data_IF_467319352625
#
_entry.id   IF_467319352625
#
_cell.length_a   1.000
_cell.length_b   1.000
_cell.length_c   1.000
_cell.angle_alpha   90.00
_cell.angle_beta   90.00
_cell.angle_gamma   90.00
#
_symmetry.space_group_name_H-M   'P 1'
#
loop_
_entity.id
_entity.type
_entity.pdbx_description
1 polymer ?
#
# COMPACT_ATOMS: atom_id res chain seq x y z
N UNK A 1 5.02 -15.12 -0.81
CA UNK A 1 5.35 -13.49 -0.52
C UNK A 1 6.00 -12.33 -0.52
N UNK A 2 7.20 -12.45 -0.01
CA UNK A 2 8.26 -11.43 0.04
C UNK A 2 8.51 -10.78 -1.49
N UNK A 3 8.70 -12.33 -2.68
CA UNK A 3 9.10 -12.07 -3.92
C UNK A 3 7.77 -11.35 -4.85
N UNK A 4 6.66 -11.87 -4.37
CA UNK A 4 6.03 -11.09 -5.01
C UNK A 4 5.37 -9.96 -4.41
N UNK A 5 5.54 -9.26 -3.54
CA UNK A 5 5.52 -8.21 -2.58
C UNK A 5 6.71 -7.36 -3.24
N UNK A 6 7.68 -7.35 -3.68
CA UNK A 6 8.63 -7.07 -4.59
C UNK A 6 8.23 -6.26 -5.99
N UNK A 7 7.18 -7.35 -6.07
CA UNK A 7 6.83 -6.74 -7.66
C UNK A 7 5.53 -5.95 -7.36
N UNK A 8 4.44 -5.55 -6.70
CA UNK A 8 3.73 -5.22 -6.24
C UNK A 8 3.64 -3.96 -5.85
N UNK A 9 5.49 -3.52 -5.03
CA UNK A 9 5.50 -1.86 -4.41
C UNK A 9 6.43 -1.49 -5.63
N UNK A 10 6.85 -2.07 -6.92
CA UNK A 10 7.44 -1.70 -8.07
C UNK A 10 6.51 -1.09 -8.50
N UNK A 11 5.45 -1.92 -8.77
CA UNK A 11 3.88 -1.36 -9.33
C UNK A 11 3.23 -0.38 -8.65
N UNK A 12 3.38 -0.20 -7.33
CA UNK A 12 2.93 1.07 -6.43
C UNK A 12 3.39 2.21 -6.45
N UNK A 13 5.05 2.56 -6.40
CA UNK A 13 5.69 3.30 -6.69
C UNK A 13 4.97 4.59 -7.64
N UNK A 14 4.94 3.91 -9.17
CA UNK A 14 3.98 5.21 -10.14
C UNK A 14 3.01 5.63 -9.81
N UNK A 15 2.42 4.66 -8.97
CA UNK A 15 0.93 4.28 -8.73
C UNK A 15 0.93 6.14 -7.11
N UNK A 16 1.68 5.90 -6.29
CA UNK A 16 1.84 6.99 -5.17
C UNK A 16 2.36 8.15 -6.21
N UNK A 17 3.23 8.03 -7.29
CA UNK A 17 3.69 9.15 -7.80
C UNK A 17 2.76 10.00 -8.66
N UNK A 18 1.46 9.29 -9.36
CA UNK A 18 0.33 9.75 -9.66
C UNK A 18 -0.76 10.16 -8.92
N UNK A 19 -0.77 9.98 -7.75
CA UNK A 19 -1.45 10.40 -6.32
C UNK A 19 -0.57 11.43 -5.98
N UNK A 20 0.77 11.61 -5.75
CA UNK A 20 1.32 12.68 -5.66
C UNK A 20 0.92 13.85 -6.87
N UNK A 21 0.76 13.93 -8.20
CA UNK A 21 0.50 14.96 -9.17
C UNK A 21 -1.16 15.02 -9.32
N UNK A 22 -1.76 14.43 -8.88
CA UNK A 22 -3.51 14.80 -8.01
C UNK A 22 -3.34 15.50 -7.36
N UNK A 23 -2.84 15.17 -5.88
CA UNK A 23 -2.37 16.39 -4.63
C UNK A 23 -1.99 17.69 -4.95
N UNK A 24 -0.89 17.81 -5.99
CA UNK A 24 -0.87 18.87 -6.32
C UNK A 24 -1.39 19.82 -7.17
N UNK A 25 -2.74 19.04 -8.21
CA UNK A 25 -3.44 19.65 -8.90
C UNK A 25 -4.80 19.96 -7.96
N UNK A 26 -5.21 19.45 -7.22
CA UNK A 26 -6.77 18.96 -7.19
C UNK A 26 -6.44 19.04 -5.64
N UNK A 27 -5.81 18.92 -4.66
CA UNK A 27 -5.63 19.32 -3.15
C UNK A 27 -6.04 20.89 -2.74
N UNK A 28 -7.04 20.88 -1.73
CA UNK A 28 -7.09 22.56 -0.85
C UNK A 28 -6.24 22.15 -0.19
N UNK A 29 -5.70 21.41 0.12
CA UNK A 29 -4.65 21.73 1.63
C UNK A 29 -3.13 21.05 0.90
N UNK A 30 -2.00 22.61 1.21
CA UNK A 30 -0.48 22.18 0.99
C UNK A 30 -0.30 20.95 1.27
N UNK A 31 -0.19 20.98 3.14
CA UNK A 31 0.32 19.61 3.58
C UNK A 31 0.36 18.34 2.96
N UNK A 32 -0.62 18.11 1.81
CA UNK A 32 -0.87 16.81 1.37
C UNK A 32 0.35 16.21 0.59
N UNK A 33 0.97 16.88 0.33
CA UNK A 33 1.98 16.90 -0.60
C UNK A 33 3.23 16.45 -0.14
N UNK A 34 3.52 16.90 0.79
CA UNK A 34 4.52 16.79 1.90
C UNK A 34 4.62 15.22 2.21
N UNK A 35 3.18 14.49 2.91
CA UNK A 35 2.84 13.42 3.16
C UNK A 35 2.96 12.47 2.06
N UNK A 36 2.18 12.65 1.24
CA UNK A 36 2.52 11.42 0.34
C UNK A 36 3.79 11.34 -0.37
N UNK A 37 4.21 12.46 -0.60
CA UNK A 37 5.88 12.90 -1.10
C UNK A 37 7.27 11.92 0.23
N UNK A 38 6.75 12.09 1.35
CA UNK A 38 7.22 11.01 2.48
C UNK A 38 7.06 9.93 2.56
N UNK A 39 6.16 9.40 1.77
CA UNK A 39 5.68 7.79 1.47
C UNK A 39 6.24 7.49 0.49
N UNK A 40 6.51 7.85 -0.74
CA UNK A 40 7.17 7.80 -1.96
C UNK A 40 9.05 7.95 -1.54
N UNK A 41 9.07 8.46 -0.83
CA UNK A 41 10.71 8.82 -0.40
C UNK A 41 10.60 7.30 0.69
N UNK A 42 9.79 6.33 1.40
CA UNK A 42 10.03 5.31 1.89
C UNK A 42 9.86 4.34 1.13
N UNK A 43 9.74 4.67 0.22
CA UNK A 43 9.16 3.18 -0.95
C UNK A 43 10.85 3.07 -1.31
N UNK A 44 11.69 3.93 -1.73
CA UNK A 44 13.25 3.74 -2.05
C UNK A 44 13.85 2.91 -1.18
N UNK A 45 14.10 2.97 0.08
CA UNK A 45 14.72 2.37 1.39
C UNK A 45 13.77 0.96 0.77
N UNK A 46 12.50 0.72 0.88
CA UNK A 46 12.05 -0.43 0.87
C UNK A 46 12.13 -1.09 -0.22
N UNK A 47 12.37 -0.66 -1.71
CA UNK A 47 12.34 -1.65 -2.52
C UNK A 47 13.89 -2.26 -2.16
N UNK A 48 15.16 -1.21 -1.70
CA UNK A 48 16.54 -1.55 -1.01
C UNK A 48 16.41 -2.41 -0.11
N UNK A 49 15.82 -2.68 0.85
CA UNK A 49 15.61 -3.59 1.89
C UNK A 49 14.80 -5.24 1.27
N UNK A 50 14.18 -5.27 -0.09
CA UNK A 50 13.24 -6.13 -0.39
C UNK A 50 14.84 -7.13 -1.29
N UNK A 51 15.38 -5.71 -1.93
CA UNK A 51 17.06 -7.03 -2.43
C UNK A 51 17.85 -7.05 -1.24
N UNK A 52 18.14 -6.86 -0.30
CA UNK A 52 18.98 -7.26 0.60
C UNK A 52 18.33 -8.39 1.39
N UNK A 53 17.17 -8.37 1.41
CA UNK A 53 16.51 -9.70 2.28
C UNK A 53 16.44 -10.83 0.75
N UNK A 54 15.98 -10.44 -0.31
CA UNK A 54 16.25 -11.24 -1.41
C UNK A 54 17.89 -12.04 -1.23
N UNK A 55 18.78 -11.47 -1.04
CA UNK A 55 20.26 -11.83 -1.55
C UNK A 55 20.15 -12.76 -0.09
N UNK A 56 19.64 -12.15 1.40
CA UNK A 56 19.86 -12.90 2.55
C UNK A 56 19.61 -14.69 2.35
N UNK A 57 18.53 -14.48 1.27
CA UNK A 57 17.78 -15.55 1.56
C UNK A 57 17.57 -16.22 0.11
N UNK A 58 18.63 -16.13 -0.72
CA UNK A 58 18.93 -16.71 -1.88
C UNK A 58 18.33 -16.81 -2.60
N UNK A 59 16.83 -15.63 -3.31
CA UNK A 59 16.05 -15.88 -3.44
C UNK A 59 16.37 -14.42 -4.94
N UNK A 60 16.33 -15.22 -6.32
CA UNK A 60 16.26 -14.51 -7.21
C UNK A 60 15.39 -13.65 -7.99
N UNK A 61 15.24 -12.20 -7.82
CA UNK A 61 14.01 -11.09 -7.81
C UNK A 61 13.70 -11.14 -9.41
N UNK A 62 14.82 -11.49 -10.34
CA UNK A 62 14.45 -11.21 -11.19
C UNK A 62 13.79 -12.57 -11.98
N UNK A 63 13.91 -13.88 -11.24
CA UNK A 63 13.19 -14.96 -11.71
C UNK A 63 11.43 -15.48 -11.64
N UNK A 64 11.34 -14.53 -10.89
CA UNK A 64 9.66 -14.34 -9.74
C UNK A 64 8.67 -13.90 -10.87
N UNK A 65 8.06 -15.07 -11.50
CA UNK A 65 6.81 -15.03 -12.42
C UNK A 65 5.65 -14.32 -11.41
N UNK A 66 4.67 -13.19 -11.69
CA UNK A 66 3.74 -12.66 -10.93
C UNK A 66 2.69 -14.14 -11.05
N UNK A 67 2.46 -13.73 -10.02
CA UNK A 67 1.06 -14.70 -9.68
C UNK A 67 -0.19 -13.38 -10.47
N UNK A 68 -1.56 -14.65 -10.34
CA UNK A 68 -2.33 -14.06 -11.09
C UNK A 68 -3.06 -13.05 -9.96
N UNK A 69 -3.32 -12.97 -8.82
CA UNK A 69 -3.72 -12.17 -7.49
C UNK A 69 -2.82 -10.71 -7.93
N UNK A 70 -1.87 -11.30 -7.54
CA UNK A 70 -0.72 -9.83 -8.07
C UNK A 70 -0.41 -8.83 -9.12
N UNK A 71 -0.99 -10.01 -10.25
CA UNK A 71 -1.35 -9.43 -11.55
C UNK A 71 -2.62 -8.24 -11.65
N UNK A 72 -4.04 -9.22 -11.00
CA UNK A 72 -5.38 -8.41 -11.06
C UNK A 72 -4.71 -6.81 -9.53
N UNK A 73 -3.98 -6.95 -8.89
CA UNK A 73 -3.87 -6.05 -7.75
C UNK A 73 -3.23 -5.03 -8.80
N UNK A 74 -2.01 -5.10 -9.58
CA UNK A 74 -1.01 -4.19 -10.17
C UNK A 74 -2.09 -3.18 -11.40
N UNK A 75 -3.15 -4.04 -11.85
CA UNK A 75 -4.42 -3.86 -12.84
C UNK A 75 -5.02 -2.76 -12.52
N UNK A 76 -5.50 -2.85 -10.44
CA UNK A 76 -5.81 -2.20 -10.39
C UNK A 76 -5.20 -0.92 -10.13
N UNK A 77 -4.34 -0.90 -9.84
CA UNK A 77 -3.35 0.36 -9.26
C UNK A 77 -3.05 1.03 -10.54
N UNK A 78 -2.70 0.79 -12.07
CA UNK A 78 -2.82 1.08 -13.04
C UNK A 78 -4.42 2.13 -13.47
N UNK A 79 -5.28 1.08 -13.03
CA UNK A 79 -6.85 2.11 -13.29
C UNK A 79 -6.79 3.16 -12.76
N UNK A 80 -6.54 3.36 -11.38
CA UNK A 80 -6.54 4.53 -10.45
C UNK A 80 -5.38 5.74 -11.33
N UNK A 81 -4.66 5.11 -11.82
CA UNK A 81 -3.64 6.28 -11.88
C UNK A 81 -4.14 7.18 -13.86
N UNK A 82 -5.42 6.44 -13.69
CA UNK A 82 -5.62 6.96 -15.14
C UNK A 82 -6.29 8.60 -14.70
N UNK A 83 -6.07 9.64 -15.56
CA UNK A 83 -6.61 10.85 -15.81
C UNK A 83 -7.88 11.42 -15.22
N UNK A 84 -8.52 10.47 -15.57
CA UNK A 84 -10.28 10.23 -15.19
C UNK A 84 -10.82 10.10 -13.97
N UNK A 85 -9.60 9.52 -12.86
CA UNK A 85 -9.82 8.88 -11.97
C UNK A 85 -9.61 9.99 -10.85
N UNK A 86 -10.78 10.05 -10.00
CA UNK A 86 -10.67 10.69 -8.83
C UNK A 86 -10.00 10.83 -8.27
N UNK A 87 -9.51 12.02 -7.49
CA UNK A 87 -8.23 12.16 -6.44
C UNK A 87 -9.01 11.64 -5.44
N UNK A 88 -9.85 12.05 -4.99
CA UNK A 88 -10.83 11.30 -3.82
C UNK A 88 -11.04 9.67 -3.71
N UNK A 89 -11.21 9.26 -4.73
CA UNK A 89 -10.95 7.29 -5.44
C UNK A 89 -9.50 6.95 -5.21
N UNK A 90 -8.63 7.88 -5.67
CA UNK A 90 -7.51 7.20 -5.72
C UNK A 90 -6.31 7.42 -3.99
N UNK A 91 -7.04 8.58 -3.26
CA UNK A 91 -6.33 8.79 -2.20
C UNK A 91 -6.79 7.79 -0.94
N UNK A 92 -8.10 7.71 -1.21
CA UNK A 92 -9.01 6.36 -0.77
C UNK A 92 -8.67 4.79 -0.75
N UNK A 93 -7.88 4.48 -1.91
CA UNK A 93 -7.37 3.19 -2.47
C UNK A 93 -5.96 3.70 -1.89
N UNK A 94 -4.61 4.44 -1.80
CA UNK A 94 -3.62 4.22 -1.00
C UNK A 94 -3.68 4.45 0.12
N UNK A 95 -4.35 4.71 1.34
CA UNK A 95 -4.76 5.04 2.72
C UNK A 95 -5.21 3.35 3.20
N UNK A 96 -5.65 3.04 2.30
CA UNK A 96 -6.40 1.87 3.01
C UNK A 96 -5.27 0.84 2.34
N UNK A 97 -4.80 0.60 1.25
CA UNK A 97 -3.79 -0.21 0.80
C UNK A 97 -2.60 -0.46 2.08
N UNK A 98 -2.31 1.13 2.58
CA UNK A 98 -0.72 1.42 3.71
C UNK A 98 -1.45 0.69 4.68
N UNK A 99 -2.71 0.91 5.30
CA UNK A 99 -3.56 0.66 6.66
C UNK A 99 -3.92 -0.72 6.90
N UNK A 100 -3.78 -1.54 5.69
CA UNK A 100 -3.63 -2.99 6.00
C UNK A 100 -2.70 -3.48 6.00
N UNK A 101 -1.61 -3.34 5.91
CA UNK A 101 0.09 -3.54 6.44
C UNK A 101 0.22 -2.81 7.27
N UNK A 102 0.08 -2.03 7.75
CA UNK A 102 -0.05 -1.49 9.29
C UNK A 102 -0.52 -2.30 10.48
N UNK A 103 -1.99 -2.69 10.11
CA UNK A 103 -2.71 -3.61 11.14
C UNK A 103 -2.21 -4.82 10.70
N UNK A 104 -1.95 -5.54 9.47
CA UNK A 104 -1.34 -6.54 9.74
C UNK A 104 0.11 -6.63 10.53
N UNK A 105 0.87 -6.27 10.56
CA UNK A 105 2.03 -6.15 10.87
C UNK A 105 2.33 -5.22 12.77
N UNK A 106 1.30 -4.65 12.87
CA UNK A 106 1.04 -4.10 14.35
C UNK A 106 0.90 -5.45 15.18
N UNK A 107 0.01 -6.15 14.70
CA UNK A 107 -0.37 -7.34 15.58
C UNK A 107 0.22 -8.86 15.60
N UNK A 108 1.99 -8.38 14.63
CA UNK A 108 3.19 -9.34 14.75
C UNK A 108 4.20 -8.66 15.53
N UNK A 109 3.79 -7.96 16.04
CA UNK A 109 5.00 -7.27 17.30
C UNK A 109 4.12 -7.00 18.36
N UNK A 110 2.61 -7.40 18.64
CA UNK A 110 2.11 -6.71 20.09
C UNK A 110 2.71 -7.91 21.13
N UNK A 111 2.47 -7.59 22.84
CA UNK A 111 2.85 -8.37 23.69
C UNK A 111 2.22 -10.17 23.59
N UNK A 112 2.90 -10.94 23.57
CA UNK A 112 2.45 -12.13 23.35
C UNK A 112 2.19 -12.26 21.91
N UNK A 113 2.41 -11.84 20.67
CA UNK A 113 2.63 -12.27 19.40
C UNK A 113 3.73 -13.67 19.28
N UNK A 114 3.45 -14.84 18.20
CA UNK A 114 4.52 -16.12 17.96
C UNK A 114 4.89 -16.02 16.88
N UNK A 115 5.60 -14.25 16.58
CA UNK A 115 6.00 -13.92 15.67
C UNK A 115 7.92 -14.75 15.63
N UNK A 116 8.26 -15.60 14.71
CA UNK A 116 9.11 -15.80 14.71
C UNK A 116 10.29 -15.07 14.17
N UNK A 117 11.73 -14.89 15.65
CA UNK A 117 12.58 -14.23 15.50
C UNK A 117 13.18 -13.56 14.57
N UNK A 118 13.54 -14.46 13.38
CA UNK A 118 13.65 -14.20 11.87
C UNK A 118 12.90 -13.16 11.11
N UNK A 119 11.60 -13.26 11.56
CA UNK A 119 10.58 -12.18 11.08
C UNK A 119 10.28 -10.85 11.87
N UNK A 120 11.15 -10.93 12.84
CA UNK A 120 10.55 -9.90 13.77
C UNK A 120 10.96 -8.40 12.87
N UNK A 121 11.96 -8.64 12.15
CA UNK A 121 12.68 -7.14 11.73
C UNK A 121 11.96 -6.79 10.59
N UNK A 122 10.96 -7.57 9.56
CA UNK A 122 10.01 -7.40 8.91
C UNK A 122 9.18 -7.00 9.42
N UNK A 123 8.51 -7.41 10.44
CA UNK A 123 7.08 -7.42 11.37
C UNK A 123 7.50 -5.79 12.08
N UNK A 124 8.58 -5.37 12.31
CA UNK A 124 8.83 -3.81 12.94
C UNK A 124 8.73 -3.04 11.79
N UNK A 125 8.64 -3.24 10.69
CA UNK A 125 9.44 -2.42 9.50
C UNK A 125 7.80 -1.64 9.07
N UNK A 126 6.82 -2.23 9.05
CA UNK A 126 5.54 -1.83 8.84
C UNK A 126 4.27 -1.83 10.22
N UNK A 127 4.48 -2.65 11.58
CA UNK A 127 4.24 -2.61 12.43
C UNK A 127 4.16 -1.87 13.52
N UNK A 128 5.86 -0.50 13.07
CA UNK A 128 5.75 0.38 13.98
C UNK A 128 4.82 1.67 14.03
N UNK A 129 5.27 2.24 15.37
CA UNK A 129 4.43 3.50 15.94
C UNK A 129 4.00 4.43 14.51
N UNK A 130 5.45 4.92 13.90
CA UNK A 130 5.89 5.82 12.49
C UNK A 130 5.43 5.93 11.88
N UNK A 131 4.62 4.37 11.26
CA UNK A 131 4.23 3.96 10.25
C UNK A 131 2.54 3.99 10.64
N UNK A 132 2.11 3.71 11.67
CA UNK A 132 0.63 3.47 12.21
C UNK A 132 0.78 5.40 12.35
N UNK A 133 1.25 6.39 12.32
CA UNK A 133 1.19 7.80 12.70
C UNK A 133 0.98 8.07 10.95
N UNK A 134 2.08 7.42 10.24
CA UNK A 134 2.07 7.92 8.32
C UNK A 134 0.28 7.33 8.00
N UNK A 135 0.06 6.50 8.04
CA UNK A 135 -1.27 5.80 7.52
C UNK A 135 -2.41 6.61 8.42
N UNK A 136 -2.17 7.37 9.38
CA UNK A 136 -2.97 8.13 10.00
C UNK A 136 -3.36 9.50 9.53
N UNK A 137 -2.00 9.99 8.99
CA UNK A 137 -2.32 11.51 7.85
C UNK A 137 -2.75 11.29 6.98
N UNK A 138 -2.58 9.69 6.14
CA UNK A 138 -3.15 9.37 4.85
C UNK A 138 -4.41 9.57 5.25
N UNK A 139 -5.38 8.88 6.16
CA UNK A 139 -6.11 8.58 6.96
C UNK A 139 -7.36 10.24 6.85
N UNK A 140 -6.56 11.14 7.33
CA UNK A 140 -6.97 12.22 7.71
C UNK A 140 -7.26 13.29 6.02
N UNK A 141 -6.37 12.96 5.32
CA UNK A 141 -6.39 13.67 3.67
C UNK A 141 -7.87 13.01 3.49
N UNK A 142 -7.69 11.34 3.20
CA UNK A 142 -8.97 10.62 2.78
C UNK A 142 -10.61 10.69 2.80
N UNK A 143 -10.46 11.05 4.40
CA UNK A 143 -11.44 11.87 5.51
C UNK A 143 -12.06 13.00 5.04
N UNK A 144 -11.10 13.71 4.72
CA UNK A 144 -11.29 15.65 4.45
C UNK A 144 -11.79 15.93 2.75
N UNK A 145 -11.32 14.41 1.92
CA UNK A 145 -11.81 14.73 0.44
C UNK A 145 -13.08 13.95 0.72
N UNK A 146 -13.50 12.68 1.22
CA UNK A 146 -14.43 12.07 1.04
C UNK A 146 -15.88 13.50 1.96
N UNK A 147 -15.49 13.89 2.79
CA UNK A 147 -16.44 15.37 3.44
C UNK A 147 -16.85 16.09 2.17
N UNK A 148 -15.69 16.35 1.23
CA UNK A 148 -16.81 17.33 0.20
C UNK A 148 -17.30 16.53 -1.17
N UNK A 149 -16.74 15.65 -1.21
CA UNK A 149 -17.12 14.42 -2.18
C UNK A 149 -18.37 14.70 -2.83
N UNK A 150 -18.73 14.31 -4.04
CA UNK A 150 -20.13 14.50 -4.43
C UNK A 150 -20.68 13.08 -3.94
N UNK A 151 -22.07 12.61 -3.73
CA UNK A 151 -22.76 11.20 -3.77
C UNK A 151 -21.88 10.06 -4.60
N UNK A 152 -21.87 10.76 -5.94
CA UNK A 152 -21.40 9.61 -6.73
C UNK A 152 -19.62 9.36 -6.33
N UNK A 153 -19.32 10.10 -6.07
CA UNK A 153 -17.79 9.86 -6.00
C UNK A 153 -17.58 9.46 -4.66
N UNK A 154 -18.43 9.29 -3.39
CA UNK A 154 -18.56 8.82 -2.46
C UNK A 154 -19.12 7.26 -2.16
N UNK A 155 -19.81 6.88 -3.72
CA UNK A 155 -19.80 5.48 -3.65
C UNK A 155 -18.84 4.54 -4.72
N UNK A 156 -18.11 5.54 -5.22
CA UNK A 156 -16.82 5.05 -6.30
C UNK A 156 -15.54 4.91 -5.24
N UNK A 157 -15.54 5.69 -4.28
CA UNK A 157 -14.41 5.59 -2.93
C UNK A 157 -14.95 3.89 -2.31
N UNK A 158 -16.04 4.47 -1.59
CA UNK A 158 -16.82 2.76 -1.04
C UNK A 158 -16.42 1.37 -2.14
N UNK A 159 -16.86 1.61 -3.53
CA UNK A 159 -16.18 0.59 -3.94
C UNK A 159 -15.27 0.38 -3.92
N UNK A 160 -14.01 1.04 -4.27
CA UNK A 160 -12.72 1.51 -4.43
C UNK A 160 -11.66 0.46 -3.34
N UNK A 161 -12.34 0.89 -1.86
CA UNK A 161 -12.20 0.46 -0.67
C UNK A 161 -12.40 -1.07 -0.87
N UNK A 162 -13.61 -1.49 -0.87
CA UNK A 162 -14.02 -2.70 -0.93
C UNK A 162 -13.21 -3.68 -2.11
N UNK A 163 -13.10 -3.32 -3.04
CA UNK A 163 -11.70 -3.87 -3.59
C UNK A 163 -10.69 -3.75 -3.61
N UNK A 164 -10.29 -2.86 -2.95
CA UNK A 164 -8.37 -3.17 -2.22
C UNK A 164 -8.59 -3.91 -1.26
N UNK A 165 -9.70 -4.16 -0.43
CA UNK A 165 -9.49 -5.33 0.82
C UNK A 165 -9.38 -6.35 0.26
N UNK A 166 -10.71 -6.70 -0.93
CA UNK A 166 -10.74 -8.20 -1.95
C UNK A 166 -9.20 -8.18 -2.78
N UNK A 167 -8.37 -7.56 -3.15
CA UNK A 167 -7.25 -7.90 -3.57
C UNK A 167 -6.48 -8.06 -2.56
N UNK A 168 -6.45 -7.37 -1.31
CA UNK A 168 -5.24 -7.69 -0.27
C UNK A 168 -5.66 -9.22 0.34
N UNK A 169 -6.88 -9.23 0.54
CA UNK A 169 -7.27 -10.82 0.56
C UNK A 169 -6.69 -11.85 -0.33
N UNK A 170 -6.77 -11.56 -1.61
CA UNK A 170 -6.23 -12.39 -2.41
C UNK A 170 -4.68 -12.55 -2.43
N UNK A 171 -3.92 -11.50 -2.47
CA UNK A 171 -2.61 -11.43 -2.16
C UNK A 171 -1.96 -12.05 -1.23
N UNK A 172 -2.79 -11.77 0.19
CA UNK A 172 -2.18 -12.84 1.31
C UNK A 172 -2.54 -14.61 1.12
N UNK A 173 -3.59 -14.84 0.49
CA UNK A 173 -3.81 -15.79 -0.06
C UNK A 173 -2.92 -16.68 -1.02
N UNK A 174 -2.35 -15.98 -1.63
CA UNK A 174 -1.17 -16.98 -2.49
C UNK A 174 0.03 -16.85 -1.95
N UNK A 175 0.03 -16.33 -0.51
CA UNK A 175 1.41 -17.04 0.33
C UNK A 175 1.10 -17.67 1.30
N UNK A 176 -0.03 -18.31 1.69
CA UNK A 176 -0.87 -19.41 2.38
C UNK A 176 -0.69 -20.63 0.98
N UNK A 177 0.39 -21.26 0.79
CA UNK A 177 0.38 -22.39 -0.15
C UNK A 177 -0.54 -23.11 -0.08
N UNK A 178 -0.91 -23.63 -1.08
CA UNK A 178 -2.37 -24.16 -1.21
C UNK A 178 -1.94 -25.23 -0.19
N UNK A 179 -3.12 -25.68 1.34
CA UNK A 179 -2.84 -26.45 1.85
C UNK A 179 -4.14 -27.80 1.47
#
# INVERSE_FOLDING_TARGET
>A
MQAQDYLFVRAFVPFVASVLIKAWKESDCSGDMEVILGGMASLEDEISWFKTEANKWGISLSDVVPQQANKNYCGLLESLMSPDAEYTVAITAFWAIETVYQESFAHCIEEGSKTPPELKETCVRWGNEAFGKYCQSLQNIANRCLQKASDEELKKAEVMLLSVLEHEVEFWNMSRGNV
#
